data_IF_724456682627
#
_entry.id   IF_724456682627
#
_cell.length_a   1.000
_cell.length_b   1.000
_cell.length_c   1.000
_cell.angle_alpha   90.00
_cell.angle_beta   90.00
_cell.angle_gamma   90.00
#
_symmetry.space_group_name_H-M   'P 1'
#
loop_
_entity.id
_entity.type
_entity.pdbx_description
1 polymer ?
#
# COMPACT_ATOMS: atom_id res chain seq x y z
N UNK A 1 -18.30 6.69 12.77
CA UNK A 1 -17.83 5.46 13.36
C UNK A 1 -17.03 4.45 12.09
N UNK A 2 -15.83 4.83 11.86
CA UNK A 2 -15.67 3.62 10.22
C UNK A 2 -13.75 3.84 10.48
N UNK A 3 -13.55 3.55 12.11
CA UNK A 3 -12.30 3.42 12.89
C UNK A 3 -12.40 2.26 13.25
N UNK A 4 -10.93 1.30 13.13
CA UNK A 4 -10.56 0.53 13.65
C UNK A 4 -10.21 0.53 14.72
N UNK A 5 -10.41 0.24 16.47
CA UNK A 5 -9.35 0.20 17.54
C UNK A 5 -8.67 -0.70 17.27
N UNK A 6 -6.92 0.03 17.95
CA UNK A 6 -5.95 -0.76 17.98
C UNK A 6 -6.13 -1.62 18.91
N UNK A 7 -7.20 -1.68 19.84
CA UNK A 7 -7.19 -2.91 20.61
C UNK A 7 -8.22 -3.95 20.47
N UNK A 8 -8.46 -3.70 18.84
CA UNK A 8 -9.24 -4.51 18.22
C UNK A 8 -8.54 -6.05 17.93
N UNK A 9 -6.63 -5.23 17.59
CA UNK A 9 -6.31 -6.53 16.94
C UNK A 9 -4.80 -6.90 18.23
N UNK A 10 -4.44 -7.71 18.37
CA UNK A 10 -3.57 -8.54 19.19
C UNK A 10 -2.10 -7.72 18.78
N UNK A 11 -1.86 -7.08 17.68
CA UNK A 11 -0.71 -6.43 17.62
C UNK A 11 -1.58 -5.26 16.28
N UNK A 12 -0.84 -3.96 16.26
CA UNK A 12 -0.89 -3.27 15.25
C UNK A 12 0.40 -2.42 14.98
N UNK A 13 0.76 -2.97 13.53
CA UNK A 13 1.87 -2.06 13.45
C UNK A 13 1.77 -1.01 12.02
N UNK A 14 2.00 0.40 12.97
CA UNK A 14 1.68 1.09 11.04
C UNK A 14 3.00 1.55 10.67
N UNK A 15 3.66 0.67 9.80
CA UNK A 15 4.92 0.75 9.34
C UNK A 15 5.47 2.11 8.95
N UNK A 16 4.38 2.61 7.98
CA UNK A 16 4.14 3.76 7.53
C UNK A 16 4.45 5.16 7.86
N UNK A 17 4.82 5.16 9.71
CA UNK A 17 5.12 6.17 10.43
C UNK A 17 7.01 6.51 10.45
N UNK A 18 7.18 5.49 10.22
CA UNK A 18 8.79 5.09 10.80
C UNK A 18 9.32 4.75 9.40
N UNK A 19 8.62 3.82 8.85
CA UNK A 19 9.34 3.72 7.33
C UNK A 19 9.07 4.30 6.24
N UNK A 20 8.67 5.36 6.12
CA UNK A 20 8.39 6.13 5.28
C UNK A 20 9.86 6.78 4.43
N UNK A 21 10.04 6.20 2.96
CA UNK A 21 10.92 7.00 2.11
C UNK A 21 10.36 7.61 1.46
N UNK A 22 11.54 9.58 2.09
CA UNK A 22 11.04 10.69 1.43
C UNK A 22 11.27 10.57 -0.05
N UNK A 23 12.53 9.61 -0.72
CA UNK A 23 12.69 10.06 -2.08
C UNK A 23 11.77 9.47 -3.23
N UNK A 24 11.18 7.98 -2.57
CA UNK A 24 10.32 7.59 -3.30
C UNK A 24 9.08 7.61 -3.09
N UNK A 25 9.04 8.73 -2.04
CA UNK A 25 7.39 9.59 -1.53
C UNK A 25 6.25 8.39 -1.38
N UNK A 26 6.70 7.08 -0.67
CA UNK A 26 5.94 6.03 -0.25
C UNK A 26 6.60 5.42 0.88
N UNK A 27 5.93 4.69 1.19
CA UNK A 27 6.42 3.53 2.59
C UNK A 27 6.81 2.58 0.96
N UNK A 28 8.21 2.06 1.47
CA UNK A 28 8.77 1.12 0.60
C UNK A 28 8.46 -0.60 0.72
N UNK A 29 7.53 -1.36 -0.33
CA UNK A 29 7.13 -2.72 0.11
C UNK A 29 8.16 -3.72 0.93
N UNK A 30 9.41 -3.56 0.78
CA UNK A 30 10.62 -4.36 1.38
C UNK A 30 10.02 -3.87 3.20
N UNK A 31 9.71 -2.61 3.37
CA UNK A 31 9.77 -2.25 4.91
C UNK A 31 8.69 -2.93 5.06
N UNK A 32 7.49 -2.90 4.56
CA UNK A 32 6.24 -3.98 5.37
C UNK A 32 6.38 -5.20 5.39
N UNK A 33 6.96 -6.11 4.57
CA UNK A 33 7.61 -7.19 4.54
C UNK A 33 8.17 -7.67 5.50
N UNK A 34 9.45 -6.77 5.86
CA UNK A 34 10.10 -7.49 6.72
C UNK A 34 9.56 -7.30 8.12
N UNK A 35 8.25 -6.37 8.30
CA UNK A 35 7.92 -5.90 9.39
C UNK A 35 6.75 -7.39 9.65
N UNK A 36 6.23 -7.49 8.45
CA UNK A 36 5.20 -9.02 8.24
C UNK A 36 5.90 -10.16 9.08
N UNK A 37 7.00 -10.12 8.10
CA UNK A 37 8.03 -11.41 8.74
C UNK A 37 8.57 -11.69 10.19
N UNK A 38 8.78 -10.51 10.85
CA UNK A 38 9.49 -10.13 12.25
C UNK A 38 8.23 -10.59 12.86
N UNK A 39 7.33 -9.83 12.93
CA UNK A 39 5.30 -10.06 13.24
C UNK A 39 5.13 -11.62 13.47
N UNK A 40 4.96 -12.20 12.22
CA UNK A 40 4.96 -13.29 12.22
C UNK A 40 5.72 -14.70 13.24
N UNK A 41 7.08 -14.66 12.80
CA UNK A 41 8.08 -15.19 13.85
C UNK A 41 8.29 -14.84 15.08
N UNK A 42 7.88 -13.71 15.89
CA UNK A 42 8.08 -13.23 17.14
C UNK A 42 6.42 -13.75 17.78
N UNK A 43 5.72 -13.30 17.08
CA UNK A 43 4.19 -13.67 18.00
C UNK A 43 2.92 -14.55 17.18
N UNK A 44 3.53 -14.94 16.15
CA UNK A 44 2.77 -16.49 16.03
C UNK A 44 1.45 -16.36 15.56
N UNK A 45 0.79 -15.08 15.54
CA UNK A 45 -0.58 -14.69 15.08
C UNK A 45 -1.26 -15.95 14.29
N UNK A 46 -2.72 -16.61 14.88
CA UNK A 46 -3.75 -17.49 13.82
C UNK A 46 -4.14 -16.46 12.91
N UNK A 47 -3.86 -14.84 12.81
CA UNK A 47 -4.66 -14.46 11.19
C UNK A 47 -3.28 -12.91 11.23
N UNK A 48 -2.52 -12.55 10.26
CA UNK A 48 -1.58 -11.74 9.40
C UNK A 48 -2.59 -10.77 8.95
N UNK A 49 -2.93 -9.25 8.86
CA UNK A 49 -3.07 -8.86 7.76
C UNK A 49 -1.69 -7.91 7.32
N UNK A 50 -1.48 -7.71 5.87
CA UNK A 50 -0.52 -6.86 5.35
C UNK A 50 -1.10 -6.00 4.38
N UNK A 51 -0.48 -4.90 4.65
CA UNK A 51 -1.02 -3.50 3.69
C UNK A 51 0.05 -3.36 2.90
N UNK A 52 -0.03 -3.16 1.58
CA UNK A 52 0.86 -3.22 1.03
C UNK A 52 0.46 -1.25 -0.08
N UNK A 53 1.42 -0.38 -0.12
CA UNK A 53 0.71 0.85 -0.82
C UNK A 53 0.73 0.15 -2.37
N UNK A 54 1.76 -0.27 -2.66
CA UNK A 54 1.90 -0.50 -4.20
C UNK A 54 0.65 -1.82 -4.81
N UNK A 55 0.17 -1.28 -5.81
CA UNK A 55 0.79 -0.53 -6.97
C UNK A 55 0.17 1.13 -7.03
N UNK A 56 -0.60 1.40 -5.63
CA UNK A 56 -0.64 2.73 -5.72
C UNK A 56 -0.03 3.36 -6.35
N UNK A 57 0.20 4.76 -7.24
CA UNK A 57 1.28 5.90 -6.94
C UNK A 57 1.99 6.48 -5.76
N UNK A 58 3.12 6.95 -5.66
CA UNK A 58 4.38 6.98 -6.96
C UNK A 58 4.33 5.42 -7.11
N UNK A 59 5.06 5.43 -8.45
CA UNK A 59 5.36 4.17 -8.81
C UNK A 59 6.59 4.12 -8.76
N UNK A 60 7.14 3.04 -7.86
CA UNK A 60 8.51 2.59 -7.64
C UNK A 60 8.76 0.85 -8.52
N UNK A 61 9.87 0.39 -9.36
CA UNK A 61 10.95 1.57 -9.49
C UNK A 61 10.68 2.23 -10.55
N UNK A 62 9.67 2.46 -11.46
CA UNK A 62 9.31 3.26 -12.72
C UNK A 62 8.61 4.40 -12.44
N UNK A 63 9.22 5.64 -11.90
CA UNK A 63 8.79 7.07 -11.35
C UNK A 63 8.00 7.50 -12.98
N UNK A 64 6.75 8.46 -12.37
CA UNK A 64 7.01 9.47 -13.44
C UNK A 64 7.11 11.17 -13.38
N UNK A 65 7.46 11.53 -14.34
CA UNK A 65 7.85 12.97 -13.77
C UNK A 65 6.40 13.86 -13.76
N UNK A 66 6.92 14.48 -12.67
CA UNK A 66 4.96 15.24 -12.15
C UNK A 66 4.91 14.48 -11.04
N UNK A 67 4.84 13.39 -10.89
CA UNK A 67 4.01 12.82 -10.09
C UNK A 67 4.96 12.96 -8.35
N UNK A 68 3.87 13.77 -7.90
CA UNK A 68 4.30 15.03 -6.42
C UNK A 68 4.59 13.81 -5.47
N UNK A 69 4.14 12.87 -5.46
CA UNK A 69 4.35 11.44 -4.66
C UNK A 69 3.49 11.14 -3.73
N UNK A 70 3.24 10.63 -2.40
CA UNK A 70 1.79 10.73 -1.90
C UNK A 70 1.79 11.57 -0.67
N UNK A 71 1.02 12.20 -0.71
CA UNK A 71 1.14 13.57 0.71
C UNK A 71 1.51 12.61 1.95
N UNK A 72 2.74 12.82 2.39
CA UNK A 72 2.81 11.91 3.80
C UNK A 72 2.14 12.02 5.02
N UNK A 73 1.51 13.22 4.98
CA UNK A 73 0.70 13.91 6.05
C UNK A 73 -0.56 14.57 5.71
N UNK A 74 -0.88 14.23 4.03
CA UNK A 74 -2.18 15.47 3.89
C UNK A 74 -3.66 14.53 3.39
N UNK A 75 -4.73 15.97 3.46
CA UNK A 75 -5.95 16.19 3.27
C UNK A 75 -5.99 15.54 2.08
N UNK A 76 -5.41 15.66 0.62
CA UNK A 76 -5.64 15.69 -0.38
C UNK A 76 -4.69 15.10 -1.50
N UNK A 77 -4.89 14.34 -2.62
CA UNK A 77 -3.63 14.09 -3.37
C UNK A 77 -3.14 14.92 -3.98
N UNK A 78 -1.72 14.95 -4.60
CA UNK A 78 -1.20 16.11 -4.80
C UNK A 78 -1.66 16.80 -6.00
N UNK A 79 -1.45 17.89 -6.35
CA UNK A 79 -1.62 18.75 -7.39
C UNK A 79 -1.80 17.84 -9.05
N UNK A 80 -0.87 17.10 -8.59
CA UNK A 80 -0.02 16.40 -10.27
C UNK A 80 0.36 15.29 -9.75
N UNK A 81 -0.20 14.40 -10.44
CA UNK A 81 -0.13 12.65 -10.22
C UNK A 81 -0.71 12.13 -11.44
N UNK A 82 -0.28 10.98 -11.63
CA UNK A 82 -0.13 10.01 -12.45
C UNK A 82 -1.39 10.35 -13.76
N UNK A 83 -3.36 10.57 -12.73
CA UNK A 83 -4.05 10.51 -13.64
C UNK A 83 -4.52 11.83 -14.06
N UNK A 84 -3.55 12.75 -13.25
CA UNK A 84 -4.23 14.15 -14.15
C UNK A 84 -3.11 14.11 -15.14
N UNK A 85 -2.03 13.62 -14.88
CA UNK A 85 -1.16 14.16 -15.98
C UNK A 85 -1.57 13.65 -17.49
N UNK A 86 -2.41 12.15 -17.53
CA UNK A 86 -3.18 11.29 -18.23
C UNK A 86 -4.15 11.91 -19.00
N UNK A 87 -5.11 12.89 -18.22
CA UNK A 87 -6.28 13.56 -18.80
C UNK A 87 -6.27 14.75 -19.41
N UNK A 88 -4.58 15.44 -18.72
CA UNK A 88 -4.14 16.31 -19.81
C UNK A 88 -3.85 16.06 -20.71
N UNK A 89 -3.30 14.54 -21.09
CA UNK A 89 -2.27 14.10 -22.24
C UNK A 89 -0.97 14.39 -21.99
N UNK A 90 -0.07 15.05 -21.12
CA UNK A 90 1.05 15.40 -20.67
C UNK A 90 1.76 14.01 -20.83
N UNK A 91 1.27 12.40 -20.41
CA UNK A 91 1.88 11.80 -20.39
C UNK A 91 0.95 10.35 -21.19
N UNK A 92 1.60 9.71 -21.89
CA UNK A 92 0.36 8.49 -22.67
C UNK A 92 -0.14 7.51 -21.47
N UNK A 93 -1.09 7.00 -22.15
CA UNK A 93 -1.92 5.86 -21.81
C UNK A 93 -0.59 4.69 -21.52
N UNK A 94 0.48 4.29 -22.41
CA UNK A 94 1.44 3.36 -21.97
C UNK A 94 2.13 3.25 -21.54
N UNK A 95 2.58 4.71 -21.63
CA UNK A 95 4.38 4.88 -20.49
C UNK A 95 3.16 5.00 -18.74
N UNK A 96 2.45 5.16 -18.37
CA UNK A 96 1.51 5.10 -17.40
C UNK A 96 1.23 3.59 -16.78
N UNK A 97 0.95 3.07 -17.75
CA UNK A 97 0.89 1.45 -17.49
C UNK A 97 1.56 0.66 -17.47
N UNK A 98 3.35 0.96 -18.24
CA UNK A 98 4.53 0.52 -17.71
C UNK A 98 4.94 0.67 -16.40
N UNK A 99 4.99 2.24 -16.33
CA UNK A 99 4.69 2.52 -14.82
C UNK A 99 4.20 1.49 -13.86
N UNK A 100 3.10 1.59 -13.71
CA UNK A 100 1.86 0.92 -12.77
C UNK A 100 2.69 -0.74 -12.75
N UNK A 101 2.36 -1.20 -14.23
CA UNK A 101 2.71 -2.93 -14.45
C UNK A 101 4.21 -3.13 -13.71
N UNK A 102 5.12 -2.17 -13.42
CA UNK A 102 6.39 -2.08 -13.37
C UNK A 102 6.25 -2.37 -11.49
N UNK A 103 5.29 -1.21 -11.13
CA UNK A 103 5.42 -1.49 -9.42
C UNK A 103 4.33 -2.64 -8.73
N UNK A 104 3.50 -3.06 -9.69
CA UNK A 104 2.67 -3.86 -9.34
C UNK A 104 3.61 -5.50 -9.47
N UNK A 105 4.33 -5.65 -10.65
CA UNK A 105 5.49 -6.43 -10.16
C UNK A 105 6.31 -6.56 -9.40
N UNK A 106 6.81 -5.09 -8.83
CA UNK A 106 7.71 -4.70 -7.82
C UNK A 106 7.21 -5.55 -6.54
N UNK A 107 6.35 -5.02 -5.97
CA UNK A 107 5.58 -5.62 -4.81
C UNK A 107 4.67 -7.11 -4.68
N UNK A 108 4.96 -7.66 -5.48
CA UNK A 108 4.31 -8.78 -6.19
C UNK A 108 5.90 -9.87 -5.48
N UNK A 109 7.00 -9.41 -6.05
CA UNK A 109 8.23 -10.21 -5.52
C UNK A 109 8.82 -9.99 -3.76
N UNK A 110 8.14 -8.65 -3.54
CA UNK A 110 7.82 -8.74 -2.17
C UNK A 110 6.92 -9.29 -1.19
N UNK A 111 5.56 -9.93 -2.09
CA UNK A 111 4.54 -11.10 -1.86
C UNK A 111 5.12 -12.52 -1.80
N UNK A 112 5.77 -12.35 -2.51
CA UNK A 112 6.56 -13.88 -3.12
C UNK A 112 7.86 -14.09 -1.74
N UNK A 113 8.37 -12.95 -1.39
CA UNK A 113 9.05 -12.85 -0.24
C UNK A 113 8.98 -13.20 0.68
N UNK A 114 7.64 -12.64 1.10
CA UNK A 114 6.68 -13.23 2.27
C UNK A 114 6.21 -14.55 2.36
N UNK A 115 5.55 -14.91 1.26
CA UNK A 115 5.02 -16.18 1.81
C UNK A 115 6.47 -17.88 1.63
N UNK A 116 7.63 -17.18 1.08
CA UNK A 116 8.95 -17.75 1.50
C UNK A 116 8.69 -18.15 2.70
N UNK A 117 9.32 -16.56 3.60
CA UNK A 117 9.30 -16.58 4.76
C UNK A 117 8.18 -16.56 5.90
N UNK A 118 6.99 -17.10 5.71
CA UNK A 118 5.90 -17.29 6.32
C UNK A 118 4.94 -18.11 6.50
N UNK A 119 4.45 -18.93 7.40
CA UNK A 119 3.79 -20.33 7.55
C UNK A 119 2.23 -19.86 7.31
N UNK A 120 1.53 -20.77 6.61
CA UNK A 120 0.25 -20.98 6.32
C UNK A 120 -0.59 -20.25 5.07
N UNK A 121 -2.09 -20.06 5.10
CA UNK A 121 -2.69 -20.16 4.03
C UNK A 121 -2.43 -18.42 3.85
N UNK A 122 -2.30 -18.04 2.61
CA UNK A 122 -1.98 -16.75 2.20
C UNK A 122 -3.19 -15.77 1.23
N UNK A 123 -3.94 -14.98 1.16
CA UNK A 123 -5.02 -14.52 0.35
C UNK A 123 -3.89 -13.38 -0.01
N UNK A 124 -3.81 -13.39 -1.64
CA UNK A 124 -3.76 -12.27 -2.13
C UNK A 124 -4.77 -11.19 -2.54
N UNK A 125 -5.46 -10.09 -2.28
CA UNK A 125 -6.43 -9.38 -2.98
C UNK A 125 -6.19 -8.09 -2.79
N UNK A 126 -6.77 -6.93 -3.96
CA UNK A 126 -6.89 -5.76 -3.49
C UNK A 126 -8.08 -4.98 -3.08
N UNK A 127 -8.21 -3.89 -2.71
CA UNK A 127 -9.22 -3.09 -2.10
C UNK A 127 -10.15 -2.47 -3.10
N UNK A 128 -9.09 -2.22 -4.79
CA UNK A 128 -9.80 -0.99 -5.43
C UNK A 128 -9.45 -2.04 -6.73
N UNK A 129 -9.85 -1.23 -8.10
CA UNK A 129 -9.12 -1.50 -9.26
C UNK A 129 -8.84 0.08 -10.04
N UNK A 130 -8.25 0.12 -11.08
CA UNK A 130 -7.85 1.99 -11.36
C UNK A 130 -8.19 2.23 -12.90
N UNK A 131 -8.34 2.98 -13.41
CA UNK A 131 -8.95 3.13 -14.47
C UNK A 131 -8.60 4.43 -15.30
N UNK A 132 -7.62 4.26 -16.32
CA UNK A 132 -6.89 5.08 -17.23
C UNK A 132 -7.43 5.37 -18.68
N UNK A 133 -8.78 6.03 -18.54
CA UNK A 133 -9.51 7.17 -19.08
C UNK A 133 -10.42 6.33 -19.28
N UNK A 134 -11.05 5.22 -19.10
CA UNK A 134 -12.65 4.67 -19.42
C UNK A 134 -13.54 5.42 -19.25
N UNK A 135 -14.05 5.73 -20.17
CA UNK A 135 -15.03 6.49 -20.09
C UNK A 135 -14.95 8.34 -19.60
N UNK A 136 -13.91 8.57 -19.87
CA UNK A 136 -12.95 10.06 -19.89
C UNK A 136 -12.15 10.07 -17.91
N UNK A 137 -12.54 9.30 -17.33
CA UNK A 137 -12.64 8.62 -15.65
C UNK A 137 -10.85 8.41 -15.93
N UNK A 138 -10.25 8.25 -14.54
CA UNK A 138 -8.74 8.10 -14.70
C UNK A 138 -8.62 8.12 -13.11
N UNK A 139 -7.71 7.10 -12.36
CA UNK A 139 -7.88 7.07 -11.26
C UNK A 139 -8.87 6.05 -10.62
N UNK A 140 -9.42 6.22 -9.84
CA UNK A 140 -10.36 5.76 -8.52
C UNK A 140 -11.23 6.46 -8.33
N UNK A 141 -12.46 7.48 -8.91
CA UNK A 141 -13.14 8.24 -8.42
C UNK A 141 -14.07 7.88 -7.56
N UNK A 142 -14.22 8.05 -6.12
CA UNK A 142 -15.26 8.28 -5.66
C UNK A 142 -16.52 7.80 -5.98
N UNK A 143 -17.25 6.67 -5.14
CA UNK A 143 -18.42 6.64 -5.57
C UNK A 143 -18.98 6.21 -7.20
N UNK A 144 -18.22 5.44 -8.09
CA UNK A 144 -18.32 4.95 -9.54
C UNK A 144 -17.99 3.44 -9.75
N UNK A 145 -19.22 2.84 -9.24
CA UNK A 145 -19.63 1.35 -9.23
C UNK A 145 -19.58 0.58 -10.82
N UNK A 146 -18.09 0.41 -11.42
CA UNK A 146 -17.64 -0.05 -12.41
C UNK A 146 -17.14 -1.04 -12.42
N UNK A 147 -17.14 -1.99 -13.34
CA UNK A 147 -16.61 -3.43 -13.43
C UNK A 147 -14.63 -2.94 -13.23
N UNK A 148 -14.09 -2.35 -13.89
CA UNK A 148 -12.94 -1.65 -13.59
C UNK A 148 -12.46 -1.46 -12.39
N UNK A 149 -13.35 -1.05 -11.84
CA UNK A 149 -12.74 -0.86 -10.35
C UNK A 149 -13.29 -1.41 -8.98
N UNK A 150 -14.02 -2.32 -9.18
CA UNK A 150 -14.76 -3.40 -8.18
C UNK A 150 -14.48 -4.47 -8.46
N UNK A 151 -13.87 -4.94 -9.90
CA UNK A 151 -13.26 -6.48 -10.32
C UNK A 151 -11.85 -6.42 -9.87
N UNK A 152 -11.28 -6.91 -8.27
CA UNK A 152 -10.37 -7.13 -7.94
C UNK A 152 -9.94 -8.92 -8.01
N UNK A 153 -8.71 -9.07 -7.68
CA UNK A 153 -8.12 -10.54 -7.47
C UNK A 153 -8.45 -10.85 -6.91
N UNK A 154 -8.35 -11.82 -6.38
CA UNK A 154 -7.89 -13.35 -5.47
C UNK A 154 -7.74 -14.80 -5.65
N UNK A 155 -6.16 -13.86 -4.91
CA UNK A 155 -5.18 -15.25 -5.66
C UNK A 155 -5.26 -15.81 -3.94
N UNK A 156 -4.62 -16.93 -4.58
CA UNK A 156 -4.54 -17.83 -3.02
C UNK A 156 -3.06 -18.79 -3.29
N UNK A 157 -1.80 -18.59 -2.31
CA UNK A 157 -0.59 -19.40 -2.39
C UNK A 157 -0.38 -19.97 -0.44
N UNK A 158 0.16 -21.29 -0.51
CA UNK A 158 0.51 -21.41 0.81
C UNK A 158 1.87 -21.02 0.62
N UNK A 159 2.06 -20.25 1.88
CA UNK A 159 3.25 -19.95 2.29
C UNK A 159 3.77 -20.79 3.30
N UNK A 160 5.20 -20.98 3.18
CA UNK A 160 6.40 -21.86 4.52
C UNK A 160 7.61 -21.02 4.90
N UNK A 161 7.72 -21.31 6.14
CA UNK A 161 8.97 -19.98 6.64
C UNK A 161 10.28 -20.65 6.07
N UNK A 162 10.83 -20.47 5.19
CA UNK A 162 12.14 -21.29 4.85
C UNK A 162 13.43 -20.43 5.51
N UNK A 163 13.30 -19.16 6.11
CA UNK A 163 14.28 -18.36 6.94
C UNK A 163 14.97 -17.79 5.85
N UNK A 164 14.65 -17.69 4.47
CA UNK A 164 15.33 -16.95 3.23
C UNK A 164 15.30 -15.31 3.60
N UNK A 165 14.58 -14.98 4.33
CA UNK A 165 14.61 -13.28 4.66
C UNK A 165 15.25 -13.28 6.02
N UNK A 166 16.47 -12.44 6.62
CA UNK A 166 16.63 -12.42 7.91
C UNK A 166 15.68 -10.38 7.85
N UNK A 167 14.64 -10.01 8.90
CA UNK A 167 13.84 -9.24 8.99
C UNK A 167 15.16 -7.52 9.44
N UNK A 168 15.24 -6.54 9.08
CA UNK A 168 16.25 -5.83 9.43
C UNK A 168 15.67 -4.55 10.11
N UNK A 169 14.28 -4.50 9.92
CA UNK A 169 13.72 -2.98 10.72
C UNK A 169 13.36 -3.26 11.87
N UNK A 170 13.15 -2.62 12.25
CA UNK A 170 12.79 -3.09 14.37
C UNK A 170 12.02 -1.51 14.17
N UNK A 171 10.78 -1.29 14.92
CA UNK A 171 9.65 -0.18 15.39
C UNK A 171 10.97 0.34 16.25
N UNK A 172 10.27 1.65 16.47
CA UNK A 172 11.03 2.87 17.60
C UNK A 172 10.47 2.52 19.16
N UNK A 173 9.21 2.14 18.64
CA UNK A 173 8.80 1.24 20.01
C UNK A 173 8.20 -0.06 20.24
N UNK A 174 8.41 -1.08 20.92
CA UNK A 174 7.33 -2.15 21.21
C UNK A 174 5.93 -2.49 21.00
N UNK A 175 6.30 -3.20 20.06
CA UNK A 175 4.10 -3.81 19.78
C UNK A 175 3.66 -4.37 21.52
N UNK A 176 2.46 -4.39 21.13
CA UNK A 176 1.35 -3.68 20.77
C UNK A 176 1.67 -2.10 20.78
N UNK A 177 1.45 -1.20 20.00
CA UNK A 177 1.18 0.17 20.39
C UNK A 177 -0.13 0.44 20.68
N UNK A 178 0.39 1.14 22.59
CA UNK A 178 -1.14 1.46 23.03
C UNK A 178 -1.80 2.85 22.15
N UNK A 179 -1.49 3.39 21.37
CA UNK A 179 -2.12 4.18 20.99
C UNK A 179 -1.89 4.12 19.15
N UNK A 180 -2.94 4.80 18.67
CA UNK A 180 -2.58 4.82 17.23
C UNK A 180 -2.35 6.45 16.96
N UNK A 181 -0.50 6.80 16.94
CA UNK A 181 -0.19 7.85 16.88
C UNK A 181 -0.74 8.62 15.67
N UNK A 182 -1.78 9.67 15.63
CA UNK A 182 -2.19 10.37 15.01
C UNK A 182 -0.79 11.61 14.32
N UNK A 183 -0.53 11.87 13.21
CA UNK A 183 0.30 12.61 13.16
C UNK A 183 0.11 13.92 13.48
N UNK A 184 1.30 14.82 13.85
CA UNK A 184 0.77 16.53 14.76
C UNK A 184 0.10 17.04 13.69
N UNK A 185 -1.35 17.36 13.81
CA UNK A 185 -1.85 18.08 13.09
C UNK A 185 -3.16 17.97 12.06
N UNK A 186 -3.30 16.46 11.44
CA UNK A 186 -4.49 15.90 10.72
C UNK A 186 -5.28 14.76 11.38
N UNK A 187 -6.34 14.26 10.65
CA UNK A 187 -7.15 13.03 11.68
C UNK A 187 -6.58 11.27 10.35
N UNK A 188 -6.79 10.69 10.69
CA UNK A 188 -6.92 9.44 9.87
C UNK A 188 -7.85 9.80 8.96
N UNK A 189 -9.35 10.63 8.86
CA UNK A 189 -10.04 10.60 7.75
C UNK A 189 -9.34 11.42 6.61
N UNK A 190 -8.33 11.91 7.10
CA UNK A 190 -8.09 13.60 5.86
C UNK A 190 -7.26 12.35 4.90
N UNK A 191 -6.35 11.42 5.37
CA UNK A 191 -5.52 10.50 4.61
C UNK A 191 -6.64 9.41 3.99
N UNK A 192 -7.48 8.85 4.26
CA UNK A 192 -8.53 8.17 3.77
C UNK A 192 -9.05 9.03 2.77
N UNK A 193 -9.30 10.29 2.76
CA UNK A 193 -9.45 10.80 1.40
C UNK A 193 -8.43 11.35 0.43
N UNK A 194 -7.09 11.22 0.82
CA UNK A 194 -5.94 11.39 0.07
C UNK A 194 -6.21 10.55 -0.46
N UNK A 195 -6.31 9.21 0.07
CA UNK A 195 -6.19 7.59 -0.64
C UNK A 195 -7.59 7.46 -1.73
N UNK A 196 -8.82 8.12 -1.59
CA UNK A 196 -9.83 7.80 -1.91
C UNK A 196 -10.25 7.12 -1.41
N UNK A 197 -10.83 7.10 -0.11
CA UNK A 197 -11.29 5.76 0.46
C UNK A 197 -12.79 6.49 1.16
N UNK A 198 -12.22 8.28 1.10
CA UNK A 198 -13.70 8.63 1.37
C UNK A 198 -13.75 10.16 1.02
#
# INVERSE_FOLDING_TARGET
DRYLDADAFAALDEVWKYAWDGEAGTVPAAAVTDRAISLARERDPDRLVVHYMQPHHPFVPDPLDGDDGLARTGSHSNAENPWVLLRRGEVSVERVWTAYEANLRHVLGEVESLAANVDGRIAVTADHGNLFGEWGLYGHPMHTPVPALLKVPWATVDGADEGAREPTLTPPEPLPVSRVHGGEGETDRDRLRALGYL
#
